data_IF_958962329140
#
_entry.id   IF_958962329140
#
_cell.length_a   1.000
_cell.length_b   1.000
_cell.length_c   1.000
_cell.angle_alpha   90.00
_cell.angle_beta   90.00
_cell.angle_gamma   90.00
#
_symmetry.space_group_name_H-M   'P 1'
#
loop_
_entity.id
_entity.type
_entity.pdbx_description
1 polymer ?
#
# COMPACT_ATOMS: atom_id res chain seq x y z
N UNK A 1 3.54 11.26 11.95
CA UNK A 1 5.26 10.81 11.69
C UNK A 1 6.17 11.74 11.58
N UNK A 2 7.42 11.69 12.42
CA UNK A 2 8.92 12.50 12.36
C UNK A 2 9.81 11.12 11.39
N UNK A 3 10.42 11.48 10.78
CA UNK A 3 11.26 10.20 10.15
C UNK A 3 12.88 10.57 10.83
N UNK A 4 13.51 9.28 10.87
CA UNK A 4 14.63 9.58 11.44
C UNK A 4 15.75 9.79 10.17
N UNK A 5 17.15 10.40 10.81
CA UNK A 5 17.67 10.95 9.92
C UNK A 5 18.88 9.57 9.06
N UNK A 6 18.28 8.06 9.35
CA UNK A 6 19.08 7.37 8.83
C UNK A 6 17.50 6.98 7.57
N UNK A 7 16.35 7.37 7.87
CA UNK A 7 15.23 7.30 7.25
C UNK A 7 15.45 8.09 6.10
N UNK A 8 15.62 9.63 6.24
CA UNK A 8 16.00 10.73 5.43
C UNK A 8 17.15 10.56 4.31
N UNK A 9 18.58 9.82 4.81
CA UNK A 9 19.52 9.75 4.28
C UNK A 9 19.03 8.25 3.13
N UNK A 10 18.58 7.53 3.48
CA UNK A 10 17.77 6.55 2.24
C UNK A 10 16.97 6.83 1.44
N UNK A 11 16.06 8.03 1.91
CA UNK A 11 15.18 8.82 0.47
C UNK A 11 15.79 9.58 -0.03
N UNK A 12 16.90 10.42 0.30
CA UNK A 12 17.85 11.26 -0.15
C UNK A 12 18.53 10.23 -1.43
N UNK A 13 19.12 9.02 -1.21
CA UNK A 13 19.21 8.03 -1.97
C UNK A 13 18.57 7.10 -3.20
N UNK A 14 17.45 7.67 -2.83
CA UNK A 14 16.68 7.04 -4.00
C UNK A 14 15.41 5.67 -3.27
N UNK A 15 15.81 5.21 -2.51
CA UNK A 15 15.36 4.40 -1.71
C UNK A 15 13.94 4.48 -1.12
N UNK A 16 12.92 3.31 -0.89
CA UNK A 16 11.43 3.74 -0.15
C UNK A 16 11.68 2.99 0.95
N UNK A 17 10.83 3.31 1.90
CA UNK A 17 10.90 3.40 3.41
C UNK A 17 9.34 2.65 3.89
N UNK A 18 9.47 1.79 4.05
CA UNK A 18 8.01 0.94 4.89
C UNK A 18 7.87 1.13 6.08
N UNK A 19 6.54 1.56 6.85
CA UNK A 19 6.52 2.15 8.09
C UNK A 19 5.57 1.68 8.44
N UNK A 20 5.07 0.67 9.53
CA UNK A 20 3.57 0.54 10.17
C UNK A 20 3.00 1.45 10.96
N UNK A 21 1.93 2.45 10.88
CA UNK A 21 1.89 3.35 11.74
C UNK A 21 0.11 3.33 12.08
N UNK A 22 -0.22 2.79 13.95
CA UNK A 22 -1.75 2.76 14.08
C UNK A 22 -2.16 1.49 12.98
N UNK A 23 -1.68 0.50 12.69
CA UNK A 23 -2.20 -0.48 11.92
C UNK A 23 -2.20 -0.08 9.96
N UNK A 24 -2.06 1.25 10.30
CA UNK A 24 -1.87 1.40 8.84
C UNK A 24 -0.59 0.79 8.14
N UNK A 25 -0.08 0.05 6.45
CA UNK A 25 0.86 0.32 6.44
C UNK A 25 0.72 1.78 4.91
N UNK A 26 2.10 2.35 5.31
CA UNK A 26 2.47 3.16 4.84
C UNK A 26 3.90 3.07 4.11
N UNK A 27 3.69 3.45 2.69
CA UNK A 27 5.14 3.46 1.79
C UNK A 27 5.34 4.66 1.72
N UNK A 28 6.79 5.41 2.09
CA UNK A 28 7.39 6.48 1.94
C UNK A 28 8.59 6.89 0.65
N UNK A 29 8.45 7.13 -0.87
CA UNK A 29 8.80 7.52 -1.24
C UNK A 29 9.45 8.95 -1.57
N UNK A 30 10.69 9.35 -2.89
CA UNK A 30 10.73 10.57 -3.42
C UNK A 30 9.68 10.77 -4.16
N UNK A 31 9.39 11.79 -4.11
CA UNK A 31 7.89 12.47 -5.63
C UNK A 31 8.54 12.55 -6.91
N UNK A 32 9.68 12.85 -7.19
CA UNK A 32 10.46 13.05 -8.46
C UNK A 32 10.31 11.23 -9.16
N UNK A 33 11.04 10.19 -8.12
CA UNK A 33 11.00 9.08 -8.00
C UNK A 33 9.48 8.39 -8.86
N UNK A 34 8.33 8.95 -7.73
CA UNK A 34 7.11 8.81 -7.99
C UNK A 34 6.45 8.71 -9.06
N UNK A 35 6.73 10.33 -9.47
CA UNK A 35 6.40 10.70 -10.97
C UNK A 35 6.76 9.79 -12.19
N UNK A 36 8.03 9.33 -11.81
CA UNK A 36 8.88 8.67 -13.06
C UNK A 36 7.45 7.20 -13.43
N UNK A 37 7.57 6.68 -11.86
CA UNK A 37 6.94 5.12 -11.81
C UNK A 37 5.25 5.61 -11.96
N UNK A 38 4.58 6.76 -11.91
CA UNK A 38 3.66 6.98 -12.33
C UNK A 38 3.35 6.93 -13.73
N UNK A 39 4.52 7.90 -14.55
CA UNK A 39 4.48 7.73 -15.84
C UNK A 39 4.07 6.50 -16.56
N UNK A 40 5.05 5.34 -15.81
CA UNK A 40 5.56 4.11 -16.93
C UNK A 40 3.84 2.50 -16.38
N UNK A 41 3.04 3.10 -15.33
CA UNK A 41 2.26 2.80 -14.79
C UNK A 41 0.79 2.65 -15.75
N UNK A 42 0.28 2.26 -16.65
CA UNK A 42 -0.64 2.06 -17.17
C UNK A 42 -2.05 2.47 -16.20
N UNK A 43 -2.73 3.52 -16.34
CA UNK A 43 -3.84 3.95 -15.29
C UNK A 43 -4.64 2.40 -14.92
N UNK A 44 -5.08 1.72 -16.52
CA UNK A 44 -5.72 0.19 -16.19
C UNK A 44 -4.66 -0.66 -15.52
N UNK A 45 -3.56 -1.21 -15.09
CA UNK A 45 -2.67 -1.63 -14.06
C UNK A 45 -3.22 -1.48 -13.25
N UNK A 46 -3.12 0.01 -12.71
CA UNK A 46 -3.18 0.09 -11.31
C UNK A 46 -4.10 0.07 -10.70
N UNK A 47 -5.57 -0.26 -11.60
CA UNK A 47 -6.91 -0.32 -11.45
C UNK A 47 -6.98 -2.03 -10.85
N UNK A 48 -6.53 -2.60 -11.88
CA UNK A 48 -6.56 -4.35 -11.78
C UNK A 48 -5.77 -4.70 -10.66
N UNK A 49 -4.66 -3.83 -10.08
CA UNK A 49 -3.75 -4.43 -9.06
C UNK A 49 -4.32 -4.21 -8.18
N UNK A 50 -5.04 -3.09 -7.55
CA UNK A 50 -6.20 -2.08 -6.66
C UNK A 50 -7.36 -3.71 -6.40
N UNK A 51 -8.06 -3.65 -7.72
CA UNK A 51 -8.95 -4.90 -7.67
C UNK A 51 -8.51 -6.06 -7.07
N UNK A 52 -7.39 -6.51 -7.56
CA UNK A 52 -6.74 -7.71 -7.58
C UNK A 52 -6.27 -7.74 -5.31
N UNK A 53 -5.76 -7.27 -5.10
CA UNK A 53 -5.40 -6.70 -3.95
C UNK A 53 -6.54 -6.76 -3.06
N UNK A 54 -7.63 -5.84 -3.51
CA UNK A 54 -9.38 -6.37 -2.47
C UNK A 54 -9.37 -7.04 -2.41
N UNK A 55 -9.27 -8.21 -3.64
CA UNK A 55 -10.03 -9.49 -3.66
C UNK A 55 -9.66 -10.54 -3.13
N UNK A 56 -7.92 -10.06 -2.77
CA UNK A 56 -7.42 -10.95 -1.93
C UNK A 56 -7.62 -11.41 -0.54
N UNK A 57 -8.20 -9.65 -0.21
CA UNK A 57 -8.43 -9.50 1.23
C UNK A 57 -9.72 -10.50 1.34
N UNK A 58 -10.60 -10.37 0.63
CA UNK A 58 -11.73 -11.09 1.01
C UNK A 58 -12.02 -12.80 0.62
N UNK A 59 -11.14 -13.34 -0.04
CA UNK A 59 -11.00 -14.44 -0.27
C UNK A 59 -9.88 -15.47 0.86
N UNK A 60 -9.21 -14.60 1.55
CA UNK A 60 -7.87 -15.37 2.22
C UNK A 60 -8.17 -15.34 3.85
N UNK A 61 -9.15 -14.67 4.45
CA UNK A 61 -9.46 -14.55 5.60
C UNK A 61 -10.92 -15.03 6.10
N UNK A 62 -10.45 -16.26 6.83
CA UNK A 62 -11.46 -16.94 7.28
C UNK A 62 -12.22 -16.81 8.27
N UNK A 63 -12.23 -15.08 8.67
CA UNK A 63 -12.85 -14.28 10.16
C UNK A 63 -13.92 -13.92 9.00
N UNK A 64 -14.03 -13.72 8.07
CA UNK A 64 -14.74 -12.84 7.41
C UNK A 64 -16.80 -13.76 7.16
N UNK A 65 -16.65 -15.32 7.41
CA UNK A 65 -17.86 -15.77 7.47
C UNK A 65 -18.46 -15.71 8.54
N UNK A 66 -17.75 -15.80 9.90
CA UNK A 66 -18.95 -15.21 10.57
C UNK A 66 -19.41 -13.80 11.04
N UNK A 67 -19.34 -12.68 9.88
CA UNK A 67 -19.90 -11.65 10.16
C UNK A 67 -21.15 -11.64 8.77
N UNK A 68 -21.67 -12.73 8.52
CA UNK A 68 -22.85 -13.04 7.82
C UNK A 68 -23.76 -13.39 8.99
N UNK A 69 -24.76 -12.17 9.03
CA UNK A 69 -26.03 -12.24 9.72
C UNK A 69 -26.96 -13.33 10.02
N UNK A 70 -27.43 -14.08 10.69
CA UNK A 70 -28.50 -14.59 10.54
C UNK A 70 -29.38 -13.90 10.20
N UNK A 71 -30.20 -14.25 9.10
CA UNK A 71 -31.63 -14.15 8.67
C UNK A 71 -31.76 -13.14 9.41
N UNK A 72 -33.00 -12.74 8.07
CA UNK A 72 -34.44 -12.17 7.66
C UNK A 72 -34.74 -12.71 6.85
#
# INVERSE_FOLDING_TARGET
MKLTDTEKQALSKGETIQITEDGIHVVIMRADLYEQYRSVLPSEVVTQLVDKSLNEYDNDDPLLEGYQRPSA
#
